data_IF_214866293639
#
_entry.id   IF_214866293639
#
_cell.length_a   1.000
_cell.length_b   1.000
_cell.length_c   1.000
_cell.angle_alpha   90.00
_cell.angle_beta   90.00
_cell.angle_gamma   90.00
#
_symmetry.space_group_name_H-M   'P 1'
#
loop_
_entity.id
_entity.type
_entity.pdbx_description
1 polymer ?
#
# COMPACT_ATOMS: atom_id res chain seq x y z
N UNK A 1 -58.95 -50.16 39.29
CA UNK A 1 -58.37 -48.56 39.08
C UNK A 1 -57.27 -48.49 38.68
N UNK A 2 -57.09 -48.27 37.23
CA UNK A 2 -56.19 -47.73 35.79
C UNK A 2 -55.79 -46.51 36.07
N UNK A 3 -54.75 -46.40 36.55
CA UNK A 3 -54.01 -45.09 36.32
C UNK A 3 -53.21 -44.70 35.19
N UNK A 4 -53.20 -44.00 34.39
CA UNK A 4 -52.85 -43.88 33.01
C UNK A 4 -52.12 -42.81 33.27
N UNK A 5 -50.61 -42.73 33.01
CA UNK A 5 -49.55 -41.73 32.79
C UNK A 5 -49.89 -41.23 31.47
N UNK A 6 -49.49 -39.91 30.84
CA UNK A 6 -49.69 -39.23 30.02
C UNK A 6 -47.98 -38.69 29.86
N UNK A 7 -47.14 -39.49 29.08
CA UNK A 7 -46.10 -39.22 28.69
C UNK A 7 -45.56 -37.85 27.66
N UNK A 8 -45.50 -36.62 27.94
CA UNK A 8 -45.03 -35.57 27.45
C UNK A 8 -43.52 -35.86 26.21
N UNK A 9 -43.72 -35.75 25.13
CA UNK A 9 -42.53 -35.75 24.39
C UNK A 9 -41.93 -34.25 24.09
N UNK A 10 -41.08 -33.68 24.75
CA UNK A 10 -40.65 -32.83 24.37
C UNK A 10 -39.61 -32.67 23.20
N UNK A 11 -39.64 -32.12 21.67
CA UNK A 11 -38.99 -31.50 20.63
C UNK A 11 -37.78 -30.55 21.09
N UNK A 12 -36.52 -31.05 21.10
CA UNK A 12 -35.88 -30.12 21.13
C UNK A 12 -35.05 -29.93 19.78
N UNK A 13 -35.78 -28.97 19.20
CA UNK A 13 -34.96 -27.97 18.19
C UNK A 13 -33.61 -27.48 18.37
N UNK A 14 -32.80 -28.30 17.77
CA UNK A 14 -31.57 -27.89 17.56
C UNK A 14 -31.56 -26.66 16.41
N UNK A 15 -31.52 -25.37 16.78
CA UNK A 15 -31.23 -24.56 15.78
C UNK A 15 -29.71 -24.23 15.23
N UNK A 16 -29.45 -24.71 14.08
CA UNK A 16 -28.18 -24.37 13.19
C UNK A 16 -27.97 -22.88 13.50
N UNK A 17 -27.43 -22.59 13.83
CA UNK A 17 -26.90 -21.39 14.24
C UNK A 17 -25.91 -21.17 13.00
N UNK A 18 -26.37 -20.89 11.11
CA UNK A 18 -25.24 -20.56 10.61
C UNK A 18 -24.81 -19.04 11.02
N UNK A 19 -23.23 -19.61 11.59
CA UNK A 19 -22.32 -17.69 11.76
C UNK A 19 -21.83 -17.44 10.38
N UNK A 20 -23.41 -16.45 10.02
CA UNK A 20 -22.34 -15.54 9.13
C UNK A 20 -21.06 -15.25 9.46
N UNK A 21 -19.86 -15.09 8.96
CA UNK A 21 -18.85 -14.62 8.93
C UNK A 21 -19.08 -13.27 8.26
N UNK A 22 -19.33 -12.31 8.92
CA UNK A 22 -19.08 -10.73 8.26
C UNK A 22 -18.15 -11.00 7.93
N UNK A 23 -17.78 -10.74 5.91
CA UNK A 23 -16.86 -10.12 5.74
C UNK A 23 -16.51 -9.04 5.75
N UNK A 24 -15.70 -8.51 6.63
CA UNK A 24 -15.37 -6.94 6.56
C UNK A 24 -14.89 -6.39 5.31
N UNK A 25 -15.55 -5.28 5.08
CA UNK A 25 -15.64 -4.52 3.54
C UNK A 25 -14.16 -4.35 3.76
N UNK A 26 -13.42 -4.01 2.15
CA UNK A 26 -12.64 -3.09 1.86
C UNK A 26 -12.35 -1.99 2.96
N UNK A 27 -11.23 -2.26 3.74
CA UNK A 27 -10.77 -0.50 4.22
C UNK A 27 -9.76 0.23 3.35
N UNK A 28 -10.27 1.36 3.28
CA UNK A 28 -9.79 2.80 3.08
C UNK A 28 -8.65 3.55 4.09
N UNK A 29 -7.72 3.41 3.57
CA UNK A 29 -6.83 4.28 4.18
C UNK A 29 -6.05 5.53 3.50
N UNK A 30 -5.63 6.33 4.35
CA UNK A 30 -4.74 7.73 4.10
C UNK A 30 -3.00 7.08 4.29
N UNK A 31 -2.69 7.22 3.30
CA UNK A 31 -1.43 7.52 3.84
C UNK A 31 -0.33 8.02 4.67
N UNK A 32 -0.21 7.46 5.78
CA UNK A 32 0.89 8.73 6.76
C UNK A 32 1.76 9.29 6.19
N UNK A 33 2.13 10.24 6.39
CA UNK A 33 3.62 10.77 5.58
C UNK A 33 4.00 10.81 6.67
N UNK A 34 4.17 10.39 8.01
CA UNK A 34 5.16 10.57 8.98
C UNK A 34 6.06 8.98 9.36
N UNK A 35 5.23 8.16 8.24
CA UNK A 35 5.94 6.68 8.49
C UNK A 35 5.93 5.93 7.31
N UNK A 36 5.85 7.52 5.95
CA UNK A 36 5.75 6.88 4.67
C UNK A 36 7.21 7.44 4.40
N UNK A 37 7.60 5.92 3.08
CA UNK A 37 9.07 6.67 2.80
C UNK A 37 8.96 5.99 1.25
N UNK A 38 9.53 6.96 0.57
CA UNK A 38 9.87 6.61 -0.89
C UNK A 38 11.18 7.33 -1.17
N UNK A 39 12.08 6.10 -1.24
CA UNK A 39 13.33 6.03 -1.11
C UNK A 39 14.09 5.37 -2.54
N UNK A 40 15.21 5.79 -2.98
CA UNK A 40 15.76 5.39 -3.81
C UNK A 40 17.32 5.04 -3.96
N UNK A 41 17.94 4.29 -4.89
CA UNK A 41 19.73 3.85 -4.58
C UNK A 41 20.19 4.05 -5.79
N UNK A 42 21.17 4.67 -5.86
CA UNK A 42 21.55 4.56 -7.50
C UNK A 42 23.24 3.95 -7.65
N UNK A 43 23.67 3.45 -8.11
CA UNK A 43 24.84 2.93 -8.30
C UNK A 43 25.47 4.31 -9.18
N UNK A 44 27.19 4.93 -7.87
CA UNK A 44 27.74 5.49 -8.55
C UNK A 44 28.80 5.46 -9.07
N UNK A 45 29.10 5.44 -10.45
CA UNK A 45 30.64 4.63 -11.03
C UNK A 45 31.02 3.94 -10.75
N UNK A 46 29.98 2.75 -10.01
CA UNK A 46 30.09 0.86 -10.37
C UNK A 46 31.22 0.79 -8.97
N UNK A 47 30.91 2.10 -8.44
CA UNK A 47 31.96 1.32 -6.67
C UNK A 47 31.59 2.16 -5.46
N UNK A 48 30.13 2.54 -5.83
CA UNK A 48 29.23 2.70 -4.52
C UNK A 48 28.00 3.05 -5.15
N UNK A 49 27.12 3.23 -3.69
CA UNK A 49 25.63 3.12 -4.01
C UNK A 49 25.57 4.77 -3.19
N UNK A 50 24.91 5.80 -3.51
CA UNK A 50 23.99 6.92 -3.37
C UNK A 50 22.73 6.25 -3.02
N UNK A 51 22.07 6.84 -1.93
CA UNK A 51 21.16 6.77 -1.26
C UNK A 51 20.52 8.18 -1.43
N UNK A 52 18.61 8.35 -1.89
CA UNK A 52 17.90 9.64 -1.77
C UNK A 52 16.75 9.03 -1.44
N UNK A 53 15.99 10.19 -1.28
CA UNK A 53 14.47 10.07 -0.83
C UNK A 53 13.74 11.42 -0.79
N UNK A 54 12.62 11.25 -1.01
CA UNK A 54 11.50 12.50 -1.40
C UNK A 54 10.91 12.55 -0.15
N UNK A 55 10.99 13.78 0.59
CA UNK A 55 10.32 13.96 1.62
C UNK A 55 8.55 14.43 1.71
N UNK A 56 8.49 14.35 0.99
CA UNK A 56 6.74 14.58 0.77
C UNK A 56 5.92 13.89 -0.03
N UNK A 57 5.19 12.76 0.00
CA UNK A 57 3.94 12.44 -0.33
C UNK A 57 2.90 12.73 -0.03
N UNK A 58 1.66 11.92 -0.44
CA UNK A 58 0.54 11.63 0.06
C UNK A 58 -0.39 11.02 -0.84
N UNK A 59 -1.05 10.63 0.00
CA UNK A 59 -1.91 9.19 -1.23
C UNK A 59 -2.82 8.46 -0.41
N UNK A 60 -3.62 7.62 -0.64
CA UNK A 60 -4.53 6.76 -0.34
C UNK A 60 -4.47 4.54 -0.81
N UNK A 61 -4.81 4.05 -0.32
CA UNK A 61 -4.66 2.70 -0.96
C UNK A 61 -6.11 1.77 0.61
N UNK A 62 -6.80 1.36 -0.70
CA UNK A 62 -7.52 0.36 -0.25
C UNK A 62 -7.64 -1.11 0.12
N UNK A 63 -7.07 -1.58 1.08
CA UNK A 63 -6.99 -3.21 0.93
C UNK A 63 -8.25 -4.05 1.59
N UNK A 64 -7.98 -5.24 1.22
CA UNK A 64 -8.97 -5.81 1.66
C UNK A 64 -7.91 -7.84 2.06
N UNK A 65 -7.82 -7.89 3.15
CA UNK A 65 -6.98 -9.36 3.13
C UNK A 65 -7.92 -10.72 2.38
N UNK A 66 -9.49 -10.63 2.26
CA UNK A 66 -10.27 -11.29 2.30
C UNK A 66 -10.22 -11.38 0.29
N UNK A 67 -9.90 -10.11 -0.25
CA UNK A 67 -9.93 -9.85 -1.74
C UNK A 67 -8.81 -9.30 -2.21
N UNK A 68 -7.48 -9.55 -1.67
CA UNK A 68 -6.56 -8.92 -1.95
C UNK A 68 -6.24 -8.39 -3.60
N UNK A 69 -7.11 -9.06 -4.25
CA UNK A 69 -6.82 -8.65 -6.16
C UNK A 69 -7.62 -7.47 -6.06
N UNK A 70 -8.75 -6.57 -4.70
CA UNK A 70 -9.02 -5.43 -5.00
C UNK A 70 -9.07 -4.01 -4.36
N UNK A 71 -7.03 -4.78 -4.62
CA UNK A 71 -6.39 -3.70 -3.73
C UNK A 71 -5.97 -2.44 -4.62
N UNK A 72 -5.78 -1.36 -4.20
CA UNK A 72 -5.85 0.09 -5.11
C UNK A 72 -5.09 0.75 -4.23
N UNK A 73 -4.30 1.55 -4.61
CA UNK A 73 -3.25 2.55 -4.42
C UNK A 73 -3.03 3.76 -5.11
N UNK A 74 -3.38 4.90 -5.01
CA UNK A 74 -2.80 6.64 -4.99
C UNK A 74 -2.02 6.96 -4.49
N UNK A 75 -0.39 7.35 -4.92
CA UNK A 75 0.39 8.12 -4.28
C UNK A 75 1.09 8.87 -5.07
N UNK A 76 0.94 9.94 -4.36
CA UNK A 76 1.58 11.43 -5.48
C UNK A 76 2.77 11.66 -4.43
N UNK A 77 3.99 12.15 -5.08
CA UNK A 77 5.59 12.78 -4.58
C UNK A 77 5.90 14.19 -4.85
N UNK A 78 6.21 14.78 -4.34
CA UNK A 78 6.48 16.45 -4.37
C UNK A 78 7.87 16.02 -4.35
N UNK A 79 8.04 16.26 -6.11
CA UNK A 79 10.01 15.76 -6.52
C UNK A 79 10.30 16.63 -5.87
N UNK A 80 10.51 18.37 -5.96
CA UNK A 80 11.47 19.05 -4.92
C UNK A 80 11.59 19.04 -3.68
N UNK A 81 10.83 17.76 -2.91
CA UNK A 81 11.07 17.49 -1.45
C UNK A 81 12.43 16.67 -1.61
N UNK A 82 13.08 16.39 -3.01
CA UNK A 82 14.06 15.26 -3.33
C UNK A 82 15.41 15.55 -1.93
N UNK A 83 16.14 14.48 -1.18
CA UNK A 83 17.01 14.73 -0.44
C UNK A 83 17.99 13.46 -0.50
N UNK A 84 19.11 13.68 -1.22
CA UNK A 84 20.51 12.59 -0.82
C UNK A 84 21.40 13.09 0.61
N UNK A 85 20.89 13.75 1.32
CA UNK A 85 21.79 14.65 2.46
C UNK A 85 23.17 15.00 2.27
N UNK A 86 22.65 15.69 0.59
CA UNK A 86 23.64 16.97 0.07
C UNK A 86 23.29 18.24 -0.67
N UNK A 87 23.63 19.29 0.21
CA UNK A 87 22.97 20.09 -0.48
C UNK A 87 22.57 20.84 -2.04
N UNK A 88 24.38 20.68 -2.50
CA UNK A 88 24.86 21.29 -3.70
C UNK A 88 24.04 19.75 -4.95
N UNK A 89 24.34 18.93 -4.14
CA UNK A 89 23.98 17.64 -5.10
C UNK A 89 22.13 17.95 -5.35
N UNK A 90 21.71 17.63 -4.72
CA UNK A 90 20.30 17.77 -4.23
C UNK A 90 20.04 19.08 -5.46
N UNK A 91 20.36 20.24 -5.22
CA UNK A 91 19.83 21.33 -5.98
C UNK A 91 20.41 21.14 -7.25
N UNK A 92 21.43 20.37 -7.83
CA UNK A 92 22.06 19.88 -9.04
C UNK A 92 21.08 19.01 -9.67
N UNK A 93 20.63 17.74 -9.13
CA UNK A 93 19.44 16.85 -9.11
C UNK A 93 17.93 17.28 -9.62
N UNK A 94 17.55 18.38 -8.93
CA UNK A 94 16.37 19.17 -9.13
C UNK A 94 16.23 19.92 -10.24
N UNK A 95 17.45 20.24 -11.09
CA UNK A 95 17.87 21.23 -12.49
C UNK A 95 17.46 20.15 -13.37
N UNK A 96 17.48 21.42 -14.47
CA UNK A 96 16.89 21.03 -15.80
C UNK A 96 17.62 19.29 -16.46
N UNK A 97 18.99 19.29 -15.68
CA UNK A 97 19.71 17.92 -16.57
C UNK A 97 19.16 16.89 -15.84
N UNK A 98 18.66 16.90 -15.14
CA UNK A 98 18.05 15.71 -13.94
C UNK A 98 16.20 15.60 -14.13
N UNK A 99 15.99 16.23 -12.45
CA UNK A 99 14.59 16.22 -12.43
C UNK A 99 13.82 17.29 -13.19
N UNK A 100 14.64 18.24 -13.53
CA UNK A 100 13.67 19.44 -13.85
C UNK A 100 12.25 19.93 -13.14
N UNK A 101 12.57 20.26 -11.48
CA UNK A 101 11.47 20.15 -10.93
C UNK A 101 10.19 21.07 -10.88
N UNK A 102 11.40 21.89 -11.49
CA UNK A 102 10.23 23.63 -11.84
C UNK A 102 9.04 23.30 -12.76
N UNK A 103 9.14 21.79 -13.46
CA UNK A 103 8.27 21.73 -14.76
C UNK A 103 7.87 20.38 -14.34
N UNK A 104 8.24 19.52 -13.87
CA UNK A 104 7.93 17.84 -13.59
C UNK A 104 8.08 17.90 -11.61
N UNK A 105 7.17 19.26 -10.87
CA UNK A 105 6.76 18.86 -9.50
C UNK A 105 6.62 17.93 -8.98
N UNK A 106 5.89 16.98 -9.73
CA UNK A 106 5.09 15.89 -9.02
C UNK A 106 5.66 14.72 -9.56
N UNK A 107 5.40 13.77 -8.79
CA UNK A 107 5.37 12.05 -9.53
C UNK A 107 4.43 11.57 -8.85
N UNK A 108 3.85 10.69 -9.66
CA UNK A 108 2.19 9.79 -9.13
C UNK A 108 2.28 8.36 -9.59
N UNK A 109 1.96 7.95 -8.32
CA UNK A 109 1.39 5.96 -8.81
C UNK A 109 0.11 5.83 -8.94
N UNK A 110 -0.62 5.08 -10.24
CA UNK A 110 -2.07 4.48 -9.96
C UNK A 110 -2.22 2.92 -10.17
N UNK A 111 -2.45 2.68 -9.43
CA UNK A 111 -2.93 1.29 -9.82
C UNK A 111 -3.89 0.66 -10.86
N UNK A 112 -3.92 -0.08 -11.46
CA UNK A 112 -3.98 -0.72 -12.51
C UNK A 112 -4.89 -2.30 -12.26
N UNK A 113 -4.19 -3.04 -11.47
CA UNK A 113 -4.67 -4.45 -10.73
C UNK A 113 -3.11 -4.65 -9.62
N UNK A 114 -4.02 -5.69 -8.83
CA UNK A 114 -3.13 -6.39 -8.02
C UNK A 114 -3.28 -7.74 -8.62
N UNK A 115 -1.86 -8.68 -8.95
CA UNK A 115 -1.71 -10.55 -8.49
C UNK A 115 -0.76 -10.78 -7.24
N UNK A 116 -1.60 -11.59 -6.67
CA UNK A 116 -1.05 -12.37 -5.23
C UNK A 116 -1.88 -12.26 -4.18
N UNK A 117 -1.65 -12.56 -2.93
CA UNK A 117 -2.17 -12.97 -2.01
C UNK A 117 -2.43 -11.74 -0.83
N UNK A 118 -2.53 -11.90 0.30
CA UNK A 118 -2.48 -11.18 1.41
C UNK A 118 -1.45 -10.37 1.74
N UNK A 119 -0.61 -11.02 1.68
CA UNK A 119 0.94 -11.35 2.28
C UNK A 119 2.04 -10.79 1.18
N UNK A 120 1.83 -11.03 0.09
CA UNK A 120 2.98 -10.77 -1.07
C UNK A 120 1.81 -10.72 -2.82
N UNK A 121 2.44 -10.09 -3.05
CA UNK A 121 1.61 -9.91 -4.56
C UNK A 121 3.12 -8.78 -5.47
N UNK A 122 2.11 -8.22 -6.56
CA UNK A 122 2.53 -7.74 -7.29
C UNK A 122 1.35 -6.39 -7.85
N UNK A 123 1.90 -5.08 -7.35
CA UNK A 123 0.98 -4.44 -8.28
C UNK A 123 1.13 -3.66 -9.77
N UNK A 124 0.71 -3.52 -10.42
CA UNK A 124 0.49 -3.04 -11.72
C UNK A 124 -0.19 -1.61 -11.75
N UNK A 125 0.46 -1.01 -12.48
CA UNK A 125 0.05 0.65 -12.12
C UNK A 125 0.91 1.36 -13.50
N UNK A 126 0.48 2.46 -13.31
CA UNK A 126 1.10 3.37 -14.31
C UNK A 126 1.78 4.39 -13.11
N UNK A 127 3.54 5.02 -13.80
CA UNK A 127 3.70 5.54 -12.94
C UNK A 127 3.81 6.81 -14.02
N UNK A 128 3.93 8.14 -13.41
CA UNK A 128 3.89 9.56 -14.03
C UNK A 128 5.26 10.43 -13.52
N UNK A 129 6.27 10.37 -14.60
CA UNK A 129 7.24 10.40 -13.77
C UNK A 129 8.15 11.54 -14.73
N UNK A 130 8.09 12.54 -14.72
CA UNK A 130 9.10 13.20 -15.53
C UNK A 130 8.72 13.58 -16.61
N UNK A 131 7.26 13.73 -17.28
CA UNK A 131 6.70 13.95 -18.07
C UNK A 131 6.50 12.73 -18.89
N UNK A 132 6.35 11.57 -18.46
CA UNK A 132 6.32 10.25 -18.89
C UNK A 132 5.20 9.62 -18.13
N UNK A 133 4.32 8.84 -18.85
CA UNK A 133 3.46 7.95 -18.26
C UNK A 133 4.04 6.49 -18.80
N UNK A 134 4.68 5.51 -17.60
CA UNK A 134 5.21 3.91 -18.04
C UNK A 134 4.04 3.22 -17.04
N UNK A 135 3.77 2.17 -17.45
CA UNK A 135 2.87 1.01 -17.04
C UNK A 135 4.12 0.32 -16.23
N UNK A 136 4.15 0.01 -15.27
CA UNK A 136 5.11 -0.96 -13.86
C UNK A 136 4.78 -1.74 -13.39
N UNK A 137 5.36 -2.49 -12.91
CA UNK A 137 4.80 -3.88 -11.81
C UNK A 137 5.72 -3.60 -10.80
N UNK A 138 5.31 -3.46 -9.74
CA UNK A 138 5.62 -3.07 -8.29
C UNK A 138 5.22 -4.46 -7.12
N UNK A 139 6.71 -5.03 -6.64
CA UNK A 139 6.74 -6.01 -5.92
C UNK A 139 6.58 -5.72 -4.42
N UNK A 140 5.13 -6.26 -4.18
CA UNK A 140 4.87 -5.66 -2.75
C UNK A 140 4.49 -6.60 -1.54
N UNK A 141 5.10 -6.64 -0.91
CA UNK A 141 5.02 -7.03 0.76
C UNK A 141 4.14 -6.48 2.06
N UNK A 142 3.52 -6.80 2.86
CA UNK A 142 3.00 -6.74 3.78
C UNK A 142 4.24 -6.85 5.25
N UNK A 143 3.81 -5.66 5.53
CA UNK A 143 4.53 -6.14 7.21
C UNK A 143 4.08 -6.27 8.10
N UNK A 144 2.69 -5.76 8.26
CA UNK A 144 1.64 -5.95 9.43
C UNK A 144 0.60 -5.02 8.98
N UNK A 145 -0.45 -5.88 10.34
CA UNK A 145 -1.08 -4.55 10.03
C UNK A 145 -1.92 -4.98 11.42
N UNK A 146 -3.07 -3.87 12.26
CA UNK A 146 -3.29 -3.85 13.38
C UNK A 146 -3.61 -2.39 14.32
N UNK A 147 -4.12 -3.01 15.26
CA UNK A 147 -4.62 -1.38 16.08
C UNK A 147 -3.87 -0.90 16.38
N UNK A 148 -3.85 0.89 16.24
CA UNK A 148 -3.01 1.46 17.31
C UNK A 148 -3.09 2.13 18.39
N UNK A 149 -2.17 2.54 19.36
CA UNK A 149 -2.84 3.01 20.67
C UNK A 149 -3.39 4.46 20.75
N UNK A 150 -3.34 4.90 19.84
CA UNK A 150 -4.34 5.63 19.51
C UNK A 150 -6.17 5.38 19.02
N UNK A 151 -6.47 4.32 19.41
CA UNK A 151 -8.02 4.15 18.32
C UNK A 151 -7.80 3.85 17.16
N UNK A 152 -6.78 4.20 16.15
CA UNK A 152 -7.00 3.82 14.49
C UNK A 152 -6.65 2.38 14.67
N UNK A 153 -6.42 1.90 13.00
CA UNK A 153 -6.02 0.33 12.60
C UNK A 153 -5.05 0.79 11.47
N UNK A 154 -4.00 0.27 11.58
CA UNK A 154 -2.96 0.40 10.30
C UNK A 154 -2.15 -0.61 9.44
N UNK A 155 -2.23 -0.12 8.57
CA UNK A 155 -1.81 -2.03 7.80
C UNK A 155 -0.29 -1.30 6.88
N UNK A 156 0.68 -1.74 6.65
CA UNK A 156 2.21 -1.41 6.48
C UNK A 156 2.26 -2.10 5.42
N UNK A 157 2.82 -1.87 4.39
CA UNK A 157 3.46 -2.60 3.12
C UNK A 157 5.14 -2.00 2.37
N UNK A 158 5.80 -2.72 2.01
CA UNK A 158 6.81 -2.67 1.13
C UNK A 158 6.67 -2.89 -0.16
N UNK A 159 7.08 -2.05 -0.77
CA UNK A 159 7.06 -1.42 -2.49
C UNK A 159 8.56 -1.86 -2.69
N UNK A 160 8.92 -2.66 -4.06
CA UNK A 160 9.91 -2.29 -4.60
C UNK A 160 9.48 -2.19 -6.18
N UNK A 161 10.42 -1.42 -6.39
CA UNK A 161 10.80 -1.47 -8.46
C UNK A 161 12.01 -0.72 -8.45
N UNK A 162 12.34 -1.89 -9.70
CA UNK A 162 13.63 -1.63 -10.10
C UNK A 162 13.41 -0.25 -11.80
N UNK A 163 13.82 0.93 -11.41
CA UNK A 163 14.15 1.72 -12.53
C UNK A 163 15.27 1.98 -13.79
N UNK A 164 15.03 1.22 -14.98
CA UNK A 164 16.03 2.02 -15.68
C UNK A 164 16.02 3.09 -16.41
N UNK A 165 16.99 4.04 -16.75
CA UNK A 165 16.87 5.16 -16.96
C UNK A 165 17.17 5.22 -18.78
#
# INVERSE_FOLDING_TARGET
>A
MHVIAKGTLAAALFGLGCAFSAVAPAADFDIDPTHSFIEFKIQHLGYSWLFGRFDKLAGTFSYDPAKPEASRITVEVDTTSLNTNHAERDKHLRGKEFLEVDKFGKAAFKTTGYKGNADKGVLSGVLSFHGVDKPIEVAVSKVGEGKDPWGGYRAGFIGTYTMTR
#
